data_IF_739374579351
#
_entry.id   IF_739374579351
#
_cell.length_a   1.000
_cell.length_b   1.000
_cell.length_c   1.000
_cell.angle_alpha   90.00
_cell.angle_beta   90.00
_cell.angle_gamma   90.00
#
_symmetry.space_group_name_H-M   'P 1'
#
loop_
_entity.id
_entity.type
_entity.pdbx_description
1 polymer ?
#
# COMPACT_ATOMS: atom_id res chain seq x y z
N UNK A 1 -6.17 -25.52 25.35
CA UNK A 1 -7.38 -24.83 24.75
C UNK A 1 -7.16 -23.89 24.00
N UNK A 2 -7.07 -23.69 22.63
CA UNK A 2 -6.70 -22.17 21.89
C UNK A 2 -8.01 -22.01 21.57
N UNK A 3 -8.38 -20.69 22.02
CA UNK A 3 -9.92 -19.53 21.67
C UNK A 3 -9.86 -19.46 20.28
N UNK A 4 -10.14 -19.84 19.53
CA UNK A 4 -10.86 -19.58 18.45
C UNK A 4 -12.02 -18.41 18.14
N UNK A 5 -11.20 -17.38 18.31
CA UNK A 5 -11.98 -16.03 18.19
C UNK A 5 -12.74 -16.30 16.93
N UNK A 6 -13.77 -15.39 16.94
CA UNK A 6 -14.98 -15.67 15.99
C UNK A 6 -14.44 -14.85 14.74
N UNK A 7 -14.37 -15.77 13.51
CA UNK A 7 -13.93 -15.47 11.85
C UNK A 7 -14.95 -13.86 11.55
N UNK A 8 -15.06 -12.96 12.11
CA UNK A 8 -15.72 -12.20 11.85
C UNK A 8 -15.23 -11.03 10.67
N UNK A 9 -15.05 -11.52 9.70
CA UNK A 9 -14.53 -10.72 8.57
C UNK A 9 -15.12 -11.43 7.05
N UNK A 10 -15.07 -12.17 6.58
CA UNK A 10 -15.51 -13.33 5.50
C UNK A 10 -17.38 -12.91 4.76
N UNK A 11 -17.75 -11.79 5.73
CA UNK A 11 -18.94 -12.14 5.12
C UNK A 11 -19.15 -11.04 3.60
N UNK A 12 -18.87 -11.58 2.81
CA UNK A 12 -18.87 -10.75 1.18
C UNK A 12 -18.03 -10.83 0.50
N UNK A 13 -17.95 -11.69 -1.19
CA UNK A 13 -16.83 -11.60 -1.54
C UNK A 13 -16.54 -10.40 -2.28
N UNK A 14 -15.26 -10.29 -2.60
CA UNK A 14 -14.01 -8.77 -2.99
C UNK A 14 -15.23 -8.04 -3.94
N UNK A 15 -15.17 -7.15 -3.38
CA UNK A 15 -16.26 -6.15 -3.92
C UNK A 15 -15.11 -5.36 -5.22
N UNK A 16 -15.70 -5.11 -6.45
CA UNK A 16 -15.25 -4.37 -6.92
C UNK A 16 -14.76 -3.05 -6.38
N UNK A 17 -15.76 -2.59 -5.59
CA UNK A 17 -15.20 -1.14 -4.53
C UNK A 17 -13.86 -1.27 -4.40
N UNK A 18 -13.72 -2.36 -3.58
CA UNK A 18 -12.34 -2.54 -2.49
C UNK A 18 -11.22 -2.86 -3.43
N UNK A 19 -11.44 -3.40 -4.14
CA UNK A 19 -10.40 -3.65 -5.49
C UNK A 19 -10.35 -1.55 -6.11
N UNK A 20 -10.52 -1.13 -6.34
CA UNK A 20 -10.49 0.14 -6.68
C UNK A 20 -10.45 1.09 -5.34
N UNK A 21 -10.76 0.75 -4.39
CA UNK A 21 -10.20 1.10 -3.05
C UNK A 21 -8.90 1.72 -2.97
N UNK A 22 -8.38 -0.10 -3.11
CA UNK A 22 -7.09 -0.58 -2.62
C UNK A 22 -6.17 0.36 -3.81
N UNK A 23 -6.39 0.40 -5.07
CA UNK A 23 -5.78 1.04 -6.55
C UNK A 23 -5.60 2.52 -6.20
N UNK A 24 -6.53 3.11 -5.65
CA UNK A 24 -6.53 4.48 -5.01
C UNK A 24 -5.76 4.88 -3.84
N UNK A 25 -6.29 4.00 -2.70
CA UNK A 25 -4.68 4.09 -1.70
C UNK A 25 -3.53 4.19 -2.50
N UNK A 26 -3.20 2.68 -2.98
CA UNK A 26 -1.83 2.67 -3.50
C UNK A 26 -1.62 4.11 -4.26
N UNK A 27 -1.89 4.69 -5.16
CA UNK A 27 -1.86 6.39 -6.18
C UNK A 27 -1.68 7.00 -4.76
N UNK A 28 -2.56 7.07 -3.82
CA UNK A 28 -2.05 8.29 -2.34
C UNK A 28 -0.81 7.83 -2.10
N UNK A 29 -0.38 6.79 -2.11
CA UNK A 29 0.89 6.20 -0.84
C UNK A 29 2.23 6.44 -1.88
N UNK A 30 1.81 6.13 -2.89
CA UNK A 30 2.53 6.40 -4.67
C UNK A 30 3.27 8.05 -3.94
N UNK A 31 1.94 9.05 -4.25
CA UNK A 31 2.12 10.41 -4.26
C UNK A 31 3.07 10.90 -3.54
N UNK A 32 3.78 9.91 -2.17
CA UNK A 32 4.76 10.69 -1.38
C UNK A 32 6.01 10.20 -1.95
N UNK A 33 6.38 10.09 -2.59
CA UNK A 33 7.50 9.32 -3.06
C UNK A 33 7.88 10.37 -4.14
N UNK A 34 8.15 11.85 -3.91
CA UNK A 34 8.30 12.98 -4.85
C UNK A 34 9.53 13.03 -5.60
N UNK A 35 10.79 12.25 -4.84
CA UNK A 35 12.36 12.14 -5.14
C UNK A 35 12.60 11.40 -6.06
N UNK A 36 13.55 11.75 -7.16
CA UNK A 36 13.95 10.64 -8.25
C UNK A 36 14.90 9.86 -7.86
N UNK A 37 14.75 8.65 -8.45
CA UNK A 37 15.70 7.39 -8.24
C UNK A 37 16.81 7.62 -8.73
N UNK A 38 17.97 6.72 -8.43
CA UNK A 38 18.90 7.21 -9.37
C UNK A 38 19.51 6.79 -10.81
N UNK A 39 18.48 6.77 -11.50
CA UNK A 39 17.89 6.62 -12.91
C UNK A 39 17.32 8.17 -13.42
N UNK A 40 17.28 9.06 -12.17
CA UNK A 40 16.45 10.65 -12.53
C UNK A 40 14.68 10.76 -12.61
N UNK A 41 14.13 9.31 -12.35
CA UNK A 41 12.56 9.19 -12.54
C UNK A 41 12.17 9.15 -11.10
N UNK A 42 11.24 10.23 -10.69
CA UNK A 42 10.48 10.47 -9.98
C UNK A 42 9.98 8.82 -9.48
N UNK A 43 10.11 8.44 -8.12
CA UNK A 43 9.47 7.13 -7.59
C UNK A 43 7.84 7.16 -7.51
N UNK A 44 7.31 8.12 -7.36
CA UNK A 44 5.69 8.31 -7.54
C UNK A 44 5.33 7.60 -8.59
N UNK A 45 6.45 7.80 -9.98
CA UNK A 45 5.74 7.69 -11.15
C UNK A 45 6.20 5.85 -11.41
N UNK A 46 7.36 5.80 -11.04
CA UNK A 46 7.80 4.50 -11.08
C UNK A 46 6.77 3.28 -10.50
N UNK A 47 6.43 3.80 -9.26
CA UNK A 47 5.88 2.63 -8.38
C UNK A 47 3.77 2.69 -8.85
N UNK A 48 3.43 4.21 -8.83
CA UNK A 48 1.88 4.21 -9.75
C UNK A 48 2.00 3.24 -11.24
N UNK A 49 3.39 3.01 -11.92
CA UNK A 49 3.55 2.28 -13.38
C UNK A 49 3.38 0.52 -12.76
N UNK A 50 3.94 0.57 -11.83
CA UNK A 50 4.39 -1.11 -11.28
C UNK A 50 2.49 -1.13 -10.93
N UNK A 51 2.24 -0.74 -10.41
CA UNK A 51 0.60 -0.58 -9.61
C UNK A 51 -0.14 -0.71 -10.50
N UNK A 52 -0.21 0.11 -11.79
CA UNK A 52 -1.33 0.06 -13.06
C UNK A 52 -1.13 -1.10 -13.66
N UNK A 53 0.52 -1.96 -13.78
CA UNK A 53 0.94 -3.05 -14.73
C UNK A 53 0.19 -4.31 -14.03
N UNK A 54 0.18 -4.26 -12.41
CA UNK A 54 0.17 -5.61 -11.62
C UNK A 54 -1.77 -5.44 -11.18
N UNK A 55 -2.33 -4.37 -11.41
CA UNK A 55 -3.67 -4.65 -11.63
C UNK A 55 -4.55 -4.89 -13.53
N UNK A 56 -3.24 -4.43 -14.12
CA UNK A 56 -3.96 -4.90 -15.67
C UNK A 56 -3.79 -5.85 -16.21
N UNK A 57 -2.55 -6.78 -15.20
CA UNK A 57 -2.33 -8.28 -15.30
C UNK A 57 -3.18 -9.12 -14.68
N UNK A 58 -3.51 -8.82 -13.80
CA UNK A 58 -5.06 -9.50 -12.58
C UNK A 58 -6.37 -9.12 -13.00
N UNK A 59 -6.46 -8.18 -14.59
CA UNK A 59 -7.98 -7.36 -14.90
C UNK A 59 -9.14 -8.39 -14.74
N UNK A 60 -8.74 -9.75 -15.57
CA UNK A 60 -9.12 -10.94 -15.77
C UNK A 60 -9.49 -12.00 -15.38
N UNK A 61 -8.74 -11.87 -13.94
CA UNK A 61 -8.82 -12.66 -12.73
C UNK A 61 -10.70 -12.86 -12.07
N UNK A 62 -11.15 -14.40 -12.58
CA UNK A 62 -12.55 -14.35 -11.81
C UNK A 62 -12.30 -15.64 -10.72
N UNK A 63 -11.45 -15.87 -10.30
CA UNK A 63 -10.98 -16.84 -8.71
C UNK A 63 -11.51 -15.97 -7.49
N UNK A 64 -12.97 -16.35 -7.33
CA UNK A 64 -13.30 -15.39 -5.53
C UNK A 64 -11.93 -15.31 -4.94
N UNK A 65 -11.30 -16.64 -4.65
CA UNK A 65 -10.13 -16.54 -3.46
C UNK A 65 -8.87 -16.05 -4.17
N UNK A 66 -8.40 -15.83 -5.02
CA UNK A 66 -7.52 -15.57 -6.18
C UNK A 66 -7.30 -13.87 -5.97
N UNK A 67 -8.86 -13.39 -6.33
CA UNK A 67 -8.79 -11.77 -5.90
C UNK A 67 -9.02 -11.67 -4.73
N UNK A 68 -9.34 -12.00 -3.65
CA UNK A 68 -8.99 -11.94 -2.54
C UNK A 68 -8.30 -12.20 -2.00
N UNK A 69 -6.99 -12.92 -2.15
CA UNK A 69 -6.19 -12.75 -1.50
C UNK A 69 -5.03 -11.82 -2.05
N UNK A 70 -5.19 -11.44 -3.18
CA UNK A 70 -4.62 -10.37 -4.00
C UNK A 70 -4.77 -8.56 -3.66
N UNK A 71 -6.21 -8.76 -3.20
CA UNK A 71 -6.55 -7.77 -2.12
C UNK A 71 -6.07 -7.56 -1.02
N UNK A 72 -6.00 -8.45 0.17
CA UNK A 72 -5.24 -8.98 1.30
C UNK A 72 -4.51 -8.36 1.54
N UNK A 73 -3.26 -8.83 0.35
CA UNK A 73 -1.88 -8.63 0.07
C UNK A 73 -1.59 -7.17 0.06
N UNK A 74 -2.36 -6.96 -1.11
CA UNK A 74 -2.04 -5.34 -1.59
C UNK A 74 -2.14 -4.50 -0.52
N UNK A 75 -3.49 -4.70 0.69
CA UNK A 75 -3.35 -3.55 1.65
C UNK A 75 -2.83 -4.02 2.87
N UNK A 76 -1.94 -5.04 3.28
CA UNK A 76 -0.79 -5.49 3.55
C UNK A 76 0.61 -4.68 3.20
N UNK A 77 0.48 -4.86 2.01
CA UNK A 77 1.86 -4.33 1.47
C UNK A 77 1.71 -2.87 1.45
N UNK A 78 0.49 -1.91 1.13
CA UNK A 78 0.65 -0.51 0.93
C UNK A 78 0.47 -0.17 2.30
N UNK A 79 -0.09 -0.61 3.30
CA UNK A 79 0.27 -0.17 4.75
C UNK A 79 1.23 -0.39 5.18
N UNK A 80 1.56 -1.33 5.26
CA UNK A 80 3.64 -1.56 5.54
C UNK A 80 4.32 -0.65 4.84
N UNK A 81 4.36 -0.19 3.78
CA UNK A 81 5.01 0.81 3.12
C UNK A 81 4.70 1.97 3.87
N UNK A 82 3.28 2.82 4.09
CA UNK A 82 3.44 3.77 4.58
C UNK A 82 3.55 4.01 5.96
N UNK A 83 3.41 2.83 6.93
CA UNK A 83 4.08 2.96 8.39
C UNK A 83 5.39 3.08 8.02
N UNK A 84 6.50 2.63 7.18
CA UNK A 84 7.72 2.60 7.07
C UNK A 84 8.10 4.35 6.50
N UNK A 85 7.24 4.17 5.52
CA UNK A 85 7.52 5.99 5.36
C UNK A 85 7.25 6.52 6.63
N UNK A 86 6.07 6.93 7.38
CA UNK A 86 5.57 7.61 8.26
C UNK A 86 6.74 7.63 9.44
N UNK A 87 6.98 6.48 9.79
CA UNK A 87 8.37 6.37 10.82
C UNK A 87 9.65 6.86 10.66
N UNK A 88 9.91 6.90 9.11
CA UNK A 88 11.32 7.85 8.22
C UNK A 88 11.00 9.29 8.33
N UNK A 89 9.58 10.11 8.18
CA UNK A 89 9.53 11.40 8.59
C UNK A 89 9.57 11.33 10.02
N UNK A 90 8.66 10.89 10.74
CA UNK A 90 9.14 11.25 12.00
C UNK A 90 10.37 11.63 12.83
N UNK A 91 10.87 10.36 12.43
CA UNK A 91 12.88 10.28 12.68
C UNK A 91 13.41 11.56 12.14
N UNK A 92 13.28 11.83 10.70
CA UNK A 92 13.57 12.79 10.49
C UNK A 92 13.48 14.56 10.81
N UNK A 93 12.04 14.55 11.48
CA UNK A 93 11.21 15.26 12.11
C UNK A 93 12.15 15.42 13.71
N UNK A 94 11.97 14.78 14.16
CA UNK A 94 12.44 14.98 15.41
C UNK A 94 14.02 15.16 15.57
N UNK A 95 15.16 14.52 14.42
CA UNK A 95 16.48 14.93 14.20
C UNK A 95 16.18 16.39 13.77
N UNK A 96 15.76 16.84 13.27
CA UNK A 96 15.65 18.57 12.76
C UNK A 96 15.52 19.22 14.23
N UNK A 97 14.36 18.93 14.45
CA UNK A 97 14.27 19.77 16.18
C UNK A 97 15.43 19.71 17.13
N UNK A 98 16.11 18.29 17.24
CA UNK A 98 17.03 18.07 17.81
C UNK A 98 18.64 19.06 17.62
N UNK A 99 18.84 19.14 16.38
CA UNK A 99 20.09 19.96 16.04
C UNK A 99 19.33 21.24 16.43
N UNK A 100 18.34 21.88 15.71
CA UNK A 100 17.72 23.12 15.82
C UNK A 100 17.33 24.08 17.35
N UNK A 101 17.79 22.84 18.49
CA UNK A 101 17.38 23.05 19.86
C UNK A 101 18.91 23.41 20.73
N UNK A 102 19.86 23.15 19.82
CA UNK A 102 21.61 23.36 20.12
C UNK A 102 22.04 24.52 19.90
#
# INVERSE_FOLDING_TARGET
MVHLGPLGGLTGGTSKREVLRLYREIIRTANAFYWPNEKGEPWSAVLKRSARKEFEEARNETDPLIVARLVVVGQQCVNETRNKFNAMEEQIKNRVKSTRNR
#
